data_IF_555651660197
#
_entry.id   IF_555651660197
#
_cell.length_a   1.000
_cell.length_b   1.000
_cell.length_c   1.000
_cell.angle_alpha   90.00
_cell.angle_beta   90.00
_cell.angle_gamma   90.00
#
_symmetry.space_group_name_H-M   'P 1'
#
loop_
_entity.id
_entity.type
_entity.pdbx_description
1 polymer ?
#
# COMPACT_ATOMS: atom_id res chain seq x y z
N UNK A 1 -22.83 15.08 -5.17
CA UNK A 1 -22.88 14.07 -4.84
C UNK A 1 -21.23 14.10 -3.66
N UNK A 2 -21.58 13.76 -2.66
CA UNK A 2 -20.50 13.75 -1.70
C UNK A 2 -19.69 12.29 -1.50
N UNK A 3 -18.03 12.20 -1.66
CA UNK A 3 -17.92 11.32 -1.30
C UNK A 3 -16.52 11.75 -0.09
N UNK A 4 -16.62 10.04 1.03
CA UNK A 4 -15.42 10.65 2.20
C UNK A 4 -15.09 9.14 1.71
N UNK A 5 -13.22 9.61 1.64
CA UNK A 5 -12.63 8.70 1.85
C UNK A 5 -12.02 8.26 3.13
N UNK A 6 -11.89 7.40 3.55
CA UNK A 6 -11.30 7.21 4.85
C UNK A 6 -10.05 6.10 4.93
N UNK A 7 -9.09 6.26 5.22
CA UNK A 7 -7.81 5.86 5.46
C UNK A 7 -6.85 6.29 6.06
N UNK A 8 -6.11 5.36 6.38
CA UNK A 8 -4.91 5.71 7.50
C UNK A 8 -3.87 6.40 6.87
N UNK A 9 -3.45 6.21 5.77
CA UNK A 9 -2.52 6.87 4.98
C UNK A 9 -2.76 7.19 3.60
N UNK A 10 -2.40 9.01 3.46
CA UNK A 10 -3.06 9.46 1.89
C UNK A 10 -2.07 10.51 2.00
N UNK A 11 -2.07 11.40 1.35
CA UNK A 11 -1.21 12.75 0.77
C UNK A 11 -0.57 13.60 1.88
N UNK A 12 0.73 13.80 2.31
CA UNK A 12 1.41 13.63 1.41
C UNK A 12 2.33 12.07 1.41
N UNK A 13 1.84 11.32 2.45
CA UNK A 13 2.63 10.08 2.48
C UNK A 13 2.64 8.82 1.19
N UNK A 14 4.03 8.52 1.03
CA UNK A 14 4.47 8.34 -0.38
C UNK A 14 4.44 6.97 -0.41
N UNK A 15 3.08 6.02 0.69
CA UNK A 15 2.95 4.52 0.54
C UNK A 15 1.74 4.79 -0.52
N UNK A 16 2.20 3.12 -1.19
CA UNK A 16 1.58 3.23 -2.75
C UNK A 16 -0.20 2.59 -2.63
N UNK A 17 -1.28 2.91 -1.17
CA UNK A 17 -2.05 2.91 -0.81
C UNK A 17 -2.40 4.63 -1.22
N UNK A 18 -1.17 5.12 -0.35
CA UNK A 18 -1.69 6.62 -0.34
C UNK A 18 -1.72 7.32 -1.43
N UNK A 19 -0.91 6.74 -2.62
CA UNK A 19 -0.47 7.37 -4.14
C UNK A 19 -2.01 7.05 -4.32
N UNK A 20 -2.45 6.26 -4.69
CA UNK A 20 -3.69 5.68 -5.37
C UNK A 20 -4.78 6.06 -4.67
N UNK A 21 -4.82 6.13 -3.51
CA UNK A 21 -6.49 6.80 -2.85
C UNK A 21 -6.17 8.50 -3.11
N UNK A 22 -5.18 9.32 -3.02
CA UNK A 22 -4.45 10.50 -3.58
C UNK A 22 -5.29 10.53 -5.20
N UNK A 23 -4.71 10.05 -5.58
CA UNK A 23 -5.16 10.10 -7.26
C UNK A 23 -6.73 10.18 -7.82
N UNK A 24 -6.76 8.67 -6.84
CA UNK A 24 -8.64 8.66 -7.19
C UNK A 24 -9.76 9.43 -6.45
N UNK A 25 -9.25 10.21 -5.58
CA UNK A 25 -9.60 11.33 -4.97
C UNK A 25 -9.66 12.68 -5.89
N UNK A 26 -8.52 12.59 -6.39
CA UNK A 26 -8.55 13.89 -7.38
C UNK A 26 -9.45 13.78 -8.60
N UNK A 27 -9.10 12.57 -9.01
CA UNK A 27 -10.22 12.02 -10.52
C UNK A 27 -11.50 12.40 -9.97
N UNK A 28 -11.92 11.88 -9.05
CA UNK A 28 -13.51 12.66 -8.23
C UNK A 28 -13.58 13.84 -7.80
N UNK A 29 -12.65 14.49 -7.61
CA UNK A 29 -12.69 16.24 -7.86
C UNK A 29 -12.99 16.69 -8.84
N UNK A 30 -12.08 16.72 -9.91
CA UNK A 30 -12.04 16.81 -11.14
C UNK A 30 -13.93 16.45 -12.17
N UNK A 31 -14.14 15.18 -11.86
CA UNK A 31 -15.58 15.13 -12.09
C UNK A 31 -16.41 15.68 -11.62
N UNK A 32 -16.44 16.86 -10.52
CA UNK A 32 -17.04 17.09 -10.17
C UNK A 32 -18.01 16.91 -8.77
N UNK A 33 -17.31 15.67 -8.46
CA UNK A 33 -18.05 15.67 -7.07
C UNK A 33 -17.03 16.06 -6.11
N UNK A 34 -17.78 16.67 -4.78
CA UNK A 34 -17.58 17.03 -3.66
C UNK A 34 -16.54 15.59 -2.67
N UNK A 35 -15.37 15.47 -2.33
CA UNK A 35 -14.75 14.66 -2.30
C UNK A 35 -13.80 15.13 -1.24
N UNK A 36 -14.15 14.51 0.45
CA UNK A 36 -13.72 14.86 1.37
C UNK A 36 -12.34 13.36 1.57
N UNK A 37 -11.27 13.68 2.26
CA UNK A 37 -10.57 12.71 2.95
C UNK A 37 -10.08 12.60 4.18
N UNK A 38 -10.86 11.96 5.25
CA UNK A 38 -10.09 11.69 6.11
C UNK A 38 -8.88 10.48 6.70
N UNK A 39 -7.88 11.09 7.48
CA UNK A 39 -6.77 10.23 6.95
C UNK A 39 -5.90 10.78 8.56
N UNK A 40 -4.90 9.70 8.90
CA UNK A 40 -4.10 10.19 10.08
C UNK A 40 -3.28 10.94 9.85
N UNK A 41 -2.52 11.75 10.65
CA UNK A 41 -1.29 12.72 10.28
C UNK A 41 -0.45 11.95 9.71
N UNK A 42 0.36 12.40 8.64
CA UNK A 42 1.78 11.80 7.68
C UNK A 42 2.60 11.58 8.79
N UNK A 43 3.38 10.14 8.78
CA UNK A 43 4.59 9.41 9.51
C UNK A 43 5.86 10.41 9.12
N UNK A 44 5.98 10.55 7.30
CA UNK A 44 7.27 11.06 7.33
C UNK A 44 7.27 12.00 5.94
N UNK A 45 6.89 13.24 6.86
CA UNK A 45 6.82 14.70 6.17
C UNK A 45 8.69 15.28 6.56
N UNK A 46 9.38 14.76 7.00
CA UNK A 46 10.52 15.65 6.90
C UNK A 46 10.74 16.85 7.72
N UNK A 47 10.79 17.73 6.54
CA UNK A 47 10.58 19.14 7.38
C UNK A 47 9.40 19.81 6.93
N UNK A 48 8.94 19.28 6.17
CA UNK A 48 7.36 20.04 5.49
C UNK A 48 6.57 20.09 6.58
N UNK A 49 6.43 21.37 6.88
CA UNK A 49 5.10 21.83 7.60
C UNK A 49 3.71 21.31 7.22
N UNK A 50 2.95 20.22 7.90
CA UNK A 50 1.63 19.64 7.07
C UNK A 50 0.70 20.51 8.08
N UNK A 51 -0.52 20.57 7.66
CA UNK A 51 -1.87 21.71 8.04
C UNK A 51 -2.96 20.29 8.67
N UNK A 52 -3.41 20.52 9.54
CA UNK A 52 -4.46 19.77 9.89
C UNK A 52 -5.70 19.67 8.85
N UNK A 53 -5.95 20.57 8.29
CA UNK A 53 -7.12 20.56 7.10
C UNK A 53 -6.52 21.16 6.02
N UNK A 54 -6.74 20.66 4.44
CA UNK A 54 -6.06 21.60 3.28
C UNK A 54 -6.74 21.01 2.10
N UNK A 55 -7.25 21.93 1.63
CA UNK A 55 -7.99 21.62 -0.30
C UNK A 55 -6.36 21.48 -1.04
N UNK A 56 -6.35 20.16 -1.40
CA UNK A 56 -5.24 19.88 -2.28
C UNK A 56 -6.12 18.78 -3.67
N UNK A 57 -5.78 19.53 -4.59
CA UNK A 57 -6.19 19.00 -5.80
C UNK A 57 -8.00 19.61 -6.24
N UNK A 58 -8.71 19.60 -5.26
CA UNK A 58 -9.83 19.66 -5.30
C UNK A 58 -10.53 18.85 -3.86
N UNK A 59 -9.68 17.76 -2.83
CA UNK A 59 -10.09 17.20 -2.38
C UNK A 59 -10.07 18.10 -0.90
N UNK A 60 -11.02 18.12 -0.09
CA UNK A 60 -11.07 18.46 1.32
C UNK A 60 -10.11 17.21 2.36
N UNK A 61 -9.15 17.38 2.91
CA UNK A 61 -8.18 16.84 3.83
C UNK A 61 -8.11 16.91 5.07
N UNK A 62 -9.05 16.25 5.94
CA UNK A 62 -8.61 16.33 7.33
C UNK A 62 -7.72 15.31 7.56
N UNK A 63 -6.40 15.45 8.61
CA UNK A 63 -5.68 14.66 9.22
C UNK A 63 -5.61 14.84 10.62
N UNK A 64 -6.42 13.70 11.12
CA UNK A 64 -6.52 13.22 12.34
C UNK A 64 -4.90 12.60 13.31
N UNK A 65 -4.39 13.46 14.64
CA UNK A 65 -3.77 13.45 14.81
C UNK A 65 -4.09 12.28 15.86
N UNK A 66 -2.93 11.34 15.58
CA UNK A 66 -2.58 10.28 16.85
C UNK A 66 -1.65 10.10 17.81
N UNK A 67 -1.75 9.24 18.89
CA UNK A 67 -0.93 9.50 19.98
C UNK A 67 0.35 8.88 19.25
N UNK A 68 1.82 9.28 19.58
CA UNK A 68 2.61 8.85 18.95
C UNK A 68 3.18 7.71 20.14
N UNK A 69 3.11 6.69 19.67
CA UNK A 69 3.69 5.31 20.43
C UNK A 69 4.88 4.91 19.64
N UNK A 70 5.42 4.12 20.24
CA UNK A 70 6.52 3.52 20.11
C UNK A 70 6.77 2.77 18.90
N UNK A 71 7.09 2.74 17.75
CA UNK A 71 6.36 2.31 16.30
C UNK A 71 7.53 0.67 16.28
N UNK A 72 8.63 0.93 16.70
CA UNK A 72 9.68 -0.13 16.85
C UNK A 72 9.19 -1.67 17.61
N UNK A 73 7.86 -1.46 18.44
CA UNK A 73 7.25 -2.86 18.86
C UNK A 73 5.99 -2.65 18.49
N UNK A 74 5.40 -4.14 17.85
CA UNK A 74 4.25 -4.17 17.38
C UNK A 74 3.21 -3.54 18.09
N UNK A 75 3.23 -3.71 19.57
CA UNK A 75 2.10 -2.98 20.78
C UNK A 75 1.96 -1.74 19.91
N UNK A 76 3.21 -1.05 19.92
CA UNK A 76 2.90 0.38 19.47
C UNK A 76 2.20 1.04 18.34
N UNK A 77 2.33 -0.18 17.33
CA UNK A 77 1.15 0.38 16.05
C UNK A 77 0.26 -0.09 16.64
N UNK A 78 -0.24 -1.53 17.05
CA UNK A 78 -1.56 -1.95 16.92
C UNK A 78 -2.46 -0.95 18.39
N UNK A 79 -1.34 0.40 19.46
CA UNK A 79 -2.14 0.94 19.66
C UNK A 79 -2.41 2.14 18.82
N UNK A 80 -1.14 2.70 17.92
CA UNK A 80 -1.50 3.64 16.89
C UNK A 80 -2.67 3.59 16.11
N UNK A 81 -2.83 2.22 15.25
CA UNK A 81 -3.97 1.89 14.93
C UNK A 81 -5.21 2.45 15.13
N UNK A 82 -5.69 1.66 16.35
CA UNK A 82 -6.44 1.89 17.70
C UNK A 82 -7.00 3.32 18.08
N UNK A 83 -5.78 4.02 18.34
CA UNK A 83 -5.85 5.27 18.68
C UNK A 83 -6.55 6.05 17.12
N UNK A 84 -6.06 6.05 15.85
CA UNK A 84 -6.55 6.51 14.71
C UNK A 84 -7.83 6.16 14.53
N UNK A 85 -8.38 4.73 14.87
CA UNK A 85 -9.69 4.35 14.54
C UNK A 85 -10.66 5.10 15.39
N UNK A 86 -10.54 5.19 16.95
CA UNK A 86 -11.17 6.04 17.74
C UNK A 86 -11.63 7.72 17.53
N UNK A 87 -10.05 8.48 16.76
CA UNK A 87 -10.03 9.78 16.54
C UNK A 87 -11.28 9.92 14.37
N UNK A 88 -11.08 8.87 14.12
CA UNK A 88 -11.46 8.47 12.81
C UNK A 88 -13.03 8.57 12.98
N UNK A 89 -13.41 7.30 13.89
CA UNK A 89 -15.05 7.32 14.33
C UNK A 89 -16.09 8.61 14.85
N UNK A 90 -14.81 9.08 15.29
CA UNK A 90 -15.66 10.69 15.64
C UNK A 90 -15.93 11.40 14.79
N UNK A 91 -15.12 11.83 14.36
CA UNK A 91 -14.75 12.68 12.97
C UNK A 91 -15.88 12.64 11.87
N UNK A 92 -15.93 10.69 11.38
CA UNK A 92 -17.05 10.48 10.77
C UNK A 92 -18.15 10.38 11.26
N UNK A 93 -18.68 10.42 12.50
CA UNK A 93 -19.78 10.27 13.23
C UNK A 93 -20.60 12.22 13.05
N UNK A 94 -19.35 12.80 13.42
CA UNK A 94 -19.55 14.71 13.27
C UNK A 94 -19.95 14.98 11.82
N UNK A 95 -19.14 14.39 10.77
CA UNK A 95 -19.46 14.70 9.03
C UNK A 95 -21.29 14.77 9.10
N UNK A 96 -21.06 15.29 7.53
CA UNK A 96 -22.59 15.15 7.13
C UNK A 96 -23.12 13.72 6.63
N UNK A 97 -24.21 13.32 6.91
CA UNK A 97 -24.56 12.30 7.17
C UNK A 97 -24.95 11.44 5.21
N UNK A 98 -25.10 12.37 4.12
CA UNK A 98 -25.03 12.52 3.03
C UNK A 98 -24.03 12.00 1.82
N UNK A 99 -23.27 12.05 2.62
CA UNK A 99 -21.32 11.55 2.10
C UNK A 99 -21.67 9.78 1.80
N UNK A 100 -21.59 9.16 0.48
CA UNK A 100 -20.80 7.95 0.29
C UNK A 100 -19.39 7.98 0.85
N UNK A 101 -19.24 6.58 1.86
CA UNK A 101 -18.33 6.16 2.57
C UNK A 101 -17.31 5.18 2.10
N UNK A 102 -16.30 5.80 1.66
CA UNK A 102 -15.39 4.76 0.90
C UNK A 102 -14.63 4.50 2.08
N UNK A 103 -14.49 3.36 2.32
CA UNK A 103 -13.16 2.61 3.35
C UNK A 103 -12.23 2.07 2.60
N UNK A 104 -11.00 2.38 3.26
CA UNK A 104 -9.99 1.77 2.89
C UNK A 104 -9.61 0.75 3.86
N UNK A 105 -8.84 -0.66 3.68
CA UNK A 105 -8.57 -1.25 4.66
C UNK A 105 -7.35 -1.58 5.64
N UNK A 106 -6.71 0.26 5.41
CA UNK A 106 -5.61 0.52 6.26
C UNK A 106 -6.15 1.20 7.25
N UNK A 107 -6.21 1.28 8.68
CA UNK A 107 -5.80 -0.35 9.62
C UNK A 107 -6.64 -1.46 8.97
N UNK A 108 -6.55 -2.47 9.43
CA UNK A 108 -7.63 -3.63 8.74
C UNK A 108 -8.54 -3.91 9.41
N UNK A 109 -9.22 -3.18 10.63
CA UNK A 109 -10.44 -3.10 11.06
C UNK A 109 -11.05 -2.00 11.00
N UNK A 110 -10.50 -0.68 10.05
CA UNK A 110 -11.29 0.45 9.82
C UNK A 110 -12.39 0.27 8.92
N UNK A 111 -12.87 -0.87 8.22
CA UNK A 111 -13.90 -0.75 7.99
C UNK A 111 -15.32 -0.99 8.55
N UNK A 112 -15.09 -1.28 10.23
CA UNK A 112 -15.88 -1.49 11.27
C UNK A 112 -16.59 -0.14 11.00
N UNK A 113 -15.94 1.12 10.88
CA UNK A 113 -16.11 2.60 11.12
C UNK A 113 -17.63 2.44 10.00
N UNK A 114 -17.39 1.80 8.59
CA UNK A 114 -18.43 2.10 7.91
C UNK A 114 -19.65 0.92 8.43
N UNK A 115 -19.68 0.01 8.57
CA UNK A 115 -20.51 -0.90 9.36
C UNK A 115 -21.28 0.08 10.77
N UNK A 116 -20.48 0.58 11.20
CA UNK A 116 -21.37 1.36 12.81
C UNK A 116 -22.30 2.81 12.24
N UNK A 117 -21.75 3.79 11.24
CA UNK A 117 -22.23 4.46 10.75
C UNK A 117 -23.52 4.33 9.91
N UNK A 118 -23.68 2.82 9.29
CA UNK A 118 -24.35 2.29 8.43
C UNK A 118 -25.58 1.75 9.45
N UNK A 119 -25.29 1.44 10.51
CA UNK A 119 -26.47 0.86 11.95
C UNK A 119 -26.81 2.40 12.74
N UNK A 120 -25.49 3.29 12.90
CA UNK A 120 -25.96 4.23 13.68
C UNK A 120 -26.76 5.28 12.69
N UNK A 121 -26.71 5.96 11.68
CA UNK A 121 -26.86 6.70 10.96
C UNK A 121 -27.57 6.22 9.17
N UNK A 122 -27.75 4.72 8.69
CA UNK A 122 -27.83 4.76 7.90
C UNK A 122 -27.47 5.10 6.62
N UNK A 123 -26.11 5.51 7.10
CA UNK A 123 -25.00 5.69 5.35
C UNK A 123 -24.59 5.12 5.06
N UNK A 124 -24.45 5.02 3.42
CA UNK A 124 -24.13 4.40 3.06
C UNK A 124 -22.31 4.13 2.72
N UNK A 125 -21.93 2.85 2.82
CA UNK A 125 -20.35 2.83 2.54
C UNK A 125 -20.24 1.65 1.43
N UNK A 126 -19.15 1.75 1.04
CA UNK A 126 -18.31 1.08 0.09
C UNK A 126 -16.98 0.75 0.93
N UNK A 127 -16.01 -0.86 0.86
CA UNK A 127 -14.70 -1.02 1.31
C UNK A 127 -13.92 -1.33 0.16
N UNK A 128 -13.09 -0.66 0.33
CA UNK A 128 -11.30 -1.35 -0.24
C UNK A 128 -10.56 -1.70 0.55
N UNK A 129 -10.58 -2.86 -0.60
CA UNK A 129 -9.73 -4.45 0.51
C UNK A 129 -8.03 -3.50 -0.71
N UNK A 130 -6.94 -3.73 0.65
CA UNK A 130 -5.92 -3.67 -0.44
C UNK A 130 -5.14 -5.11 0.02
N UNK A 131 -5.27 -5.53 1.42
CA UNK A 131 -5.17 -6.83 1.85
C UNK A 131 -5.88 -7.72 2.59
N UNK A 132 -5.73 -8.62 2.34
CA UNK A 132 -6.56 -9.44 3.05
C UNK A 132 -6.36 -9.78 4.84
N UNK A 133 -6.69 -9.48 5.66
CA UNK A 133 -6.34 -9.62 7.31
C UNK A 133 -7.71 -10.51 7.78
N UNK A 134 -7.40 -10.89 8.52
CA UNK A 134 -5.85 -11.09 9.49
C UNK A 134 -5.13 -12.67 8.82
N UNK A 135 -5.91 -13.48 7.45
CA UNK A 135 -4.78 -14.20 6.59
C UNK A 135 -3.33 -13.15 6.83
N UNK A 136 -3.22 -12.55 5.82
CA UNK A 136 -1.91 -12.14 5.74
C UNK A 136 -1.21 -12.04 6.83
N UNK A 137 -1.56 -11.29 8.26
CA UNK A 137 -0.80 -11.68 9.35
C UNK A 137 -0.73 -13.03 9.77
N UNK A 138 -1.88 -13.76 9.97
CA UNK A 138 -1.39 -15.41 9.58
C UNK A 138 -0.28 -15.74 9.09
N UNK A 139 -0.06 -16.10 7.37
CA UNK A 139 1.11 -16.64 6.81
C UNK A 139 2.37 -16.15 7.43
N UNK A 140 2.40 -15.06 7.88
CA UNK A 140 3.63 -14.40 8.10
C UNK A 140 3.99 -14.68 9.43
N UNK A 141 3.18 -15.29 10.33
CA UNK A 141 3.67 -16.06 11.57
C UNK A 141 3.87 -14.30 12.68
N UNK A 142 2.88 -13.29 12.37
CA UNK A 142 2.29 -12.50 12.97
C UNK A 142 1.47 -12.58 14.18
N UNK A 143 0.44 -13.37 14.04
CA UNK A 143 -0.30 -14.10 14.36
C UNK A 143 -0.90 -15.58 14.31
N UNK A 144 -1.30 -16.14 15.69
CA UNK A 144 -1.96 -17.78 15.41
C UNK A 144 -3.10 -17.89 15.04
N UNK A 145 -3.04 -18.68 13.65
CA UNK A 145 -4.51 -19.09 13.47
C UNK A 145 -5.96 -19.46 14.45
N UNK A 146 -5.41 -19.87 15.77
CA UNK A 146 -6.64 -20.36 16.96
C UNK A 146 -6.73 -19.48 17.60
N UNK A 147 -6.50 -18.02 17.41
CA UNK A 147 -6.57 -17.56 18.88
C UNK A 147 -7.53 -16.57 18.71
N UNK A 148 -8.45 -16.84 19.88
CA UNK A 148 -9.94 -15.59 20.02
C UNK A 148 -9.81 -14.08 19.55
N UNK A 149 -8.52 -13.65 19.54
CA UNK A 149 -8.54 -12.69 18.55
C UNK A 149 -8.42 -12.75 17.16
N UNK A 150 -7.83 -13.52 16.84
CA UNK A 150 -8.01 -13.46 14.75
C UNK A 150 -9.88 -14.52 14.88
N UNK A 151 -10.50 -14.91 15.69
CA UNK A 151 -11.82 -14.81 15.45
C UNK A 151 -12.75 -14.04 15.43
N UNK A 152 -12.16 -12.88 16.55
CA UNK A 152 -12.83 -11.90 16.97
C UNK A 152 -12.74 -10.83 15.73
N UNK A 153 -11.40 -10.77 15.26
CA UNK A 153 -11.02 -10.02 13.94
C UNK A 153 -11.75 -10.83 12.58
N UNK A 154 -12.05 -11.98 12.40
CA UNK A 154 -12.67 -12.40 11.34
C UNK A 154 -13.36 -12.27 11.26
N UNK A 155 -14.81 -12.53 12.12
CA UNK A 155 -15.82 -12.17 12.77
C UNK A 155 -16.52 -10.32 11.95
N UNK A 156 -15.45 -9.71 12.86
CA UNK A 156 -15.67 -8.26 12.62
C UNK A 156 -15.34 -7.77 11.51
N UNK A 157 -14.85 -8.27 10.38
CA UNK A 157 -14.22 -8.00 8.88
C UNK A 157 -15.51 -8.58 7.99
N UNK A 158 -15.97 -10.32 8.40
CA UNK A 158 -16.72 -10.45 7.82
C UNK A 158 -17.79 -9.71 8.18
N UNK A 159 -18.56 -9.16 8.99
CA UNK A 159 -19.69 -8.49 9.48
C UNK A 159 -19.36 -7.34 8.84
N UNK A 160 -18.47 -6.31 8.68
CA UNK A 160 -18.21 -4.96 8.10
C UNK A 160 -18.14 -5.25 6.03
N UNK A 161 -17.89 -5.97 6.25
CA UNK A 161 -17.66 -6.06 4.27
C UNK A 161 -19.20 -6.90 3.66
N UNK A 162 -19.71 -7.72 4.52
CA UNK A 162 -21.08 -8.28 4.60
C UNK A 162 -21.91 -7.05 4.22
N UNK A 163 -22.12 -6.31 5.16
CA UNK A 163 -23.12 -5.20 5.31
C UNK A 163 -22.37 -3.95 4.26
N UNK A 164 -21.48 -4.02 3.60
CA UNK A 164 -21.06 -3.00 2.51
C UNK A 164 -21.91 -3.09 1.31
N UNK A 165 -21.93 -1.67 0.60
CA UNK A 165 -23.01 -2.01 -0.40
C UNK A 165 -22.36 -2.95 -1.68
N UNK A 166 -20.50 -2.20 -1.63
CA UNK A 166 -19.77 -3.06 -2.82
C UNK A 166 -18.41 -3.19 -1.97
N UNK A 167 -17.86 -4.38 -2.45
CA UNK A 167 -16.48 -4.79 -1.97
C UNK A 167 -15.29 -4.25 -3.23
N UNK A 168 -14.50 -3.20 -3.08
CA UNK A 168 -13.67 -3.79 -3.83
C UNK A 168 -12.60 -4.19 -3.89
N UNK A 169 -11.74 -5.51 -4.65
CA UNK A 169 -10.72 -5.79 -4.08
C UNK A 169 -9.24 -5.67 -5.71
N UNK A 170 -8.34 -5.70 -5.46
CA UNK A 170 -7.52 -5.43 -6.09
C UNK A 170 -6.89 -6.77 -7.20
N UNK A 171 -7.80 -7.64 -6.83
CA UNK A 171 -6.91 -8.94 -8.19
C UNK A 171 -8.17 -9.80 -8.04
N UNK A 172 -8.47 -10.62 -8.76
CA UNK A 172 -9.46 -12.14 -9.01
C UNK A 172 -8.84 -12.83 -8.31
N UNK A 173 -8.06 -13.21 -7.51
CA UNK A 173 -7.21 -14.09 -6.56
C UNK A 173 -7.97 -13.62 -5.20
N UNK A 174 -7.54 -12.62 -4.83
CA UNK A 174 -8.18 -11.61 -3.63
C UNK A 174 -9.53 -11.79 -3.65
N UNK A 175 -10.23 -11.64 -4.70
CA UNK A 175 -11.84 -12.02 -4.50
C UNK A 175 -12.14 -13.28 -4.30
N UNK A 176 -11.47 -14.11 -4.89
CA UNK A 176 -11.49 -15.75 -4.54
C UNK A 176 -11.34 -16.19 -3.29
N UNK A 177 -10.32 -15.23 -2.70
CA UNK A 177 -10.70 -15.78 -1.29
C UNK A 177 -11.44 -14.81 0.00
N UNK A 178 -11.93 -13.49 -0.63
CA UNK A 178 -12.89 -12.90 -0.03
C UNK A 178 -14.31 -13.65 -0.19
N UNK A 179 -14.88 -14.15 -1.01
CA UNK A 179 -15.90 -14.92 -1.08
C UNK A 179 -15.91 -16.19 -0.19
N UNK A 180 -14.34 -16.93 -0.64
CA UNK A 180 -14.68 -18.00 0.97
C UNK A 180 -14.94 -17.64 2.06
N UNK A 181 -14.50 -16.63 2.49
CA UNK A 181 -15.31 -15.75 3.72
C UNK A 181 -16.38 -15.38 3.78
N UNK A 182 -17.13 -14.49 2.97
CA UNK A 182 -18.31 -14.24 2.84
C UNK A 182 -19.30 -15.47 3.10
N UNK A 183 -20.90 -15.80 3.76
CA UNK A 183 -21.38 -16.73 4.02
C UNK A 183 -22.67 -16.72 3.01
N UNK A 184 -22.98 -15.75 2.36
CA UNK A 184 -24.11 -15.48 1.78
C UNK A 184 -24.13 -15.26 0.38
N UNK A 185 -24.76 -15.76 -0.67
CA UNK A 185 -24.75 -16.15 -1.98
C UNK A 185 -24.97 -14.46 -2.63
N UNK A 186 -25.59 -13.91 -2.04
CA UNK A 186 -26.23 -12.33 -2.46
C UNK A 186 -25.11 -11.33 -1.86
N UNK A 187 -24.00 -11.65 -0.99
CA UNK A 187 -23.31 -10.53 -0.96
C UNK A 187 -21.96 -11.10 -1.84
N UNK A 188 -21.64 -12.33 -2.82
CA UNK A 188 -20.77 -12.20 -3.53
C UNK A 188 -20.89 -11.26 -4.73
N UNK A 189 -21.81 -11.07 -5.36
CA UNK A 189 -22.63 -9.55 -6.38
C UNK A 189 -21.80 -8.60 -5.53
N UNK A 190 -21.32 -8.62 -4.60
CA UNK A 190 -21.25 -6.89 -4.45
C UNK A 190 -19.62 -6.96 -4.37
N UNK A 191 -18.60 -8.32 -4.48
CA UNK A 191 -17.26 -8.09 -5.12
C UNK A 191 -16.58 -7.78 -6.01
N UNK A 192 -16.56 -6.28 -6.43
CA UNK A 192 -15.62 -6.01 -7.50
C UNK A 192 -13.78 -5.84 -7.77
N UNK A 193 -13.79 -6.61 -8.63
CA UNK A 193 -12.59 -6.57 -9.07
C UNK A 193 -11.86 -5.01 -9.13
N UNK A 194 -11.21 -4.46 -8.80
CA UNK A 194 -10.52 -3.22 -9.53
C UNK A 194 -9.03 -3.23 -9.40
N UNK A 195 -8.37 -3.45 -10.46
CA UNK A 195 -6.66 -3.54 -10.56
C UNK A 195 -6.05 -2.03 -10.19
N UNK A 196 -5.14 -1.90 -9.53
CA UNK A 196 -4.19 -0.86 -9.24
C UNK A 196 -3.92 -0.18 -10.61
N UNK A 197 -4.08 1.10 -10.87
CA UNK A 197 -2.82 1.69 -11.88
C UNK A 197 -1.59 2.02 -11.58
N UNK A 198 -1.02 2.83 -12.64
CA UNK A 198 0.04 3.87 -12.62
C UNK A 198 -0.05 4.76 -13.92
N UNK A 199 -0.02 6.30 -12.79
CA UNK A 199 0.15 7.50 -13.69
C UNK A 199 1.09 7.32 -15.02
N UNK A 200 0.44 7.31 -16.15
CA UNK A 200 1.35 6.66 -17.46
C UNK A 200 2.26 8.14 -17.97
N UNK A 201 1.27 9.43 -17.48
CA UNK A 201 2.23 10.60 -17.68
C UNK A 201 3.62 10.69 -16.63
N UNK A 202 3.74 10.42 -15.45
CA UNK A 202 4.92 10.45 -14.36
C UNK A 202 5.44 9.05 -15.01
N UNK A 203 5.33 8.10 -15.35
CA UNK A 203 5.81 6.84 -15.08
C UNK A 203 5.67 6.38 -16.55
N UNK A 204 6.94 6.67 -17.70
CA UNK A 204 6.91 6.68 -19.06
C UNK A 204 8.57 6.31 -19.31
N UNK A 205 8.49 5.17 -20.27
CA UNK A 205 9.60 4.36 -20.61
C UNK A 205 11.05 5.53 -21.24
N UNK A 206 11.74 5.48 -20.45
CA UNK A 206 12.62 6.65 -20.55
C UNK A 206 14.46 5.71 -21.56
N UNK A 207 14.40 6.48 -22.03
CA UNK A 207 15.87 5.81 -22.85
C UNK A 207 16.86 5.77 -22.15
N UNK A 208 17.62 4.83 -21.76
CA UNK A 208 18.51 4.42 -21.06
C UNK A 208 19.99 5.35 -20.90
N UNK A 209 20.36 6.04 -22.02
CA UNK A 209 20.94 7.33 -22.34
C UNK A 209 20.95 8.50 -21.85
N UNK A 210 19.45 8.40 -21.84
CA UNK A 210 18.85 9.82 -21.63
C UNK A 210 18.10 9.78 -19.52
N UNK A 211 18.48 8.87 -18.98
CA UNK A 211 18.05 8.68 -17.71
C UNK A 211 19.12 9.03 -16.90
N UNK A 212 18.52 9.81 -15.85
CA UNK A 212 19.04 10.94 -15.08
C UNK A 212 19.90 9.97 -14.10
N UNK A 213 18.60 9.02 -13.19
CA UNK A 213 19.23 8.16 -12.56
C UNK A 213 20.63 7.03 -12.71
N UNK A 214 20.38 6.67 -14.05
CA UNK A 214 21.40 5.88 -14.76
C UNK A 214 22.55 6.80 -15.32
N UNK A 215 22.91 8.31 -15.36
CA UNK A 215 23.51 8.58 -15.60
C UNK A 215 24.65 9.21 -14.17
N UNK A 216 23.61 9.75 -13.15
CA UNK A 216 23.91 9.93 -11.77
C UNK A 216 25.02 8.92 -11.22
N UNK A 217 24.70 7.71 -11.64
CA UNK A 217 24.72 6.20 -10.62
C UNK A 217 25.81 5.63 -11.49
N UNK A 218 26.37 5.99 -12.66
CA UNK A 218 27.57 5.34 -13.69
C UNK A 218 26.76 3.57 -13.73
N UNK A 219 25.27 3.97 -14.42
CA UNK A 219 24.64 2.54 -14.56
C UNK A 219 24.30 2.30 -16.33
N UNK A 220 25.32 2.96 -17.21
CA UNK A 220 24.62 3.04 -18.26
C UNK A 220 25.26 2.39 -19.02
N UNK A 221 25.98 1.60 -18.88
CA UNK A 221 27.02 0.47 -19.45
C UNK A 221 26.98 -1.28 -18.57
N UNK A 222 25.81 -0.95 -18.23
CA UNK A 222 25.12 -2.39 -17.41
C UNK A 222 23.97 -2.75 -17.71
N UNK A 223 23.65 -4.06 -17.77
CA UNK A 223 22.12 -4.85 -17.84
C UNK A 223 22.00 -4.87 -16.22
N UNK A 224 20.72 -3.43 -16.12
CA UNK A 224 20.14 -3.40 -14.64
C UNK A 224 19.15 -4.16 -14.53
N UNK A 225 19.21 -5.26 -13.40
CA UNK A 225 17.78 -6.04 -12.78
C UNK A 225 17.94 -5.43 -11.70
N UNK A 226 16.27 -4.80 -11.18
CA UNK A 226 15.82 -3.69 -10.70
C UNK A 226 14.89 -4.41 -9.90
N UNK A 227 14.55 -3.68 -8.82
CA UNK A 227 14.17 -4.07 -7.36
C UNK A 227 13.63 -2.49 -7.15
N UNK A 228 12.53 -2.17 -7.09
CA UNK A 228 12.44 -0.70 -6.41
C UNK A 228 10.82 -0.94 -6.05
N UNK A 229 10.95 -0.29 -4.42
CA UNK A 229 10.28 -0.07 -3.91
C UNK A 229 10.02 -1.37 -2.21
N UNK A 230 9.20 -1.34 -1.09
CA UNK A 230 9.08 -1.68 0.01
C UNK A 230 10.01 -3.10 0.01
N UNK A 231 11.31 -3.45 0.64
CA UNK A 231 11.59 -4.38 1.27
C UNK A 231 11.06 -5.52 2.82
N UNK A 232 9.61 -5.73 2.40
CA UNK A 232 9.04 -5.88 3.34
C UNK A 232 8.80 -7.53 3.28
N UNK A 233 8.66 -8.16 4.31
CA UNK A 233 8.66 -9.30 5.18
C UNK A 233 7.44 -10.21 3.76
N UNK A 234 7.35 -9.72 3.16
CA UNK A 234 6.13 -10.41 1.95
C UNK A 234 6.41 -10.56 0.61
N UNK A 235 8.08 -9.98 -0.07
CA UNK A 235 8.86 -9.90 -0.75
C UNK A 235 9.87 -11.33 -0.66
N UNK A 236 10.20 -11.74 -1.71
CA UNK A 236 11.49 -12.70 -1.61
C UNK A 236 12.58 -12.40 -1.96
N UNK A 237 13.54 -11.47 -1.31
CA UNK A 237 14.72 -10.97 -1.59
C UNK A 237 15.77 -11.97 -1.93
N UNK A 238 15.59 -12.68 -1.11
CA UNK A 238 16.87 -13.26 -0.77
C UNK A 238 17.23 -14.36 -2.08
N UNK A 239 16.27 -14.59 -2.53
CA UNK A 239 16.04 -15.64 -3.80
C UNK A 239 16.95 -14.49 -5.24
N UNK A 240 16.84 -13.03 -4.69
CA UNK A 240 17.34 -12.63 -5.74
C UNK A 240 18.58 -11.94 -5.54
N UNK A 241 19.06 -12.21 -4.42
CA UNK A 241 20.70 -11.91 -4.04
C UNK A 241 21.31 -13.12 -4.38
N UNK A 242 20.72 -13.94 -3.79
CA UNK A 242 21.29 -15.88 -4.68
C UNK A 242 21.32 -15.76 -6.25
N UNK A 243 20.31 -15.13 -6.79
CA UNK A 243 20.60 -15.09 -8.09
C UNK A 243 22.02 -13.98 -8.55
N UNK A 244 21.71 -12.88 -7.84
CA UNK A 244 23.04 -12.30 -8.28
C UNK A 244 24.43 -13.09 -7.92
N UNK A 245 24.64 -13.93 -6.66
CA UNK A 245 25.61 -14.41 -6.22
C UNK A 245 26.17 -15.53 -7.26
N UNK A 246 24.85 -15.48 -8.16
CA UNK A 246 25.08 -17.27 -9.20
C UNK A 246 26.06 -16.58 -10.67
N UNK A 247 25.43 -15.22 -10.71
CA UNK A 247 25.85 -14.22 -12.11
C UNK A 247 27.15 -13.50 -12.01
N UNK A 248 27.59 -13.55 -10.04
CA UNK A 248 28.69 -12.77 -10.08
C UNK A 248 29.72 -12.54 -11.03
N UNK A 249 30.31 -13.44 -11.76
CA UNK A 249 31.00 -13.29 -12.56
C UNK A 249 30.50 -12.39 -14.11
N UNK A 250 28.95 -12.23 -14.17
CA UNK A 250 28.64 -11.37 -15.49
C UNK A 250 29.20 -10.12 -15.25
N UNK A 251 30.17 -9.23 -15.14
CA UNK A 251 30.27 -7.92 -15.31
C UNK A 251 29.80 -7.18 -16.07
N UNK A 252 28.48 -7.48 -16.54
CA UNK A 252 27.54 -6.47 -17.28
C UNK A 252 26.39 -6.48 -16.51
N UNK A 253 25.96 -7.41 -15.56
CA UNK A 253 24.84 -7.51 -14.79
C UNK A 253 25.15 -6.94 -13.71
N UNK A 254 24.15 -5.87 -13.51
CA UNK A 254 23.83 -5.50 -12.38
C UNK A 254 22.67 -5.57 -11.36
N UNK A 255 22.54 -6.23 -10.08
CA UNK A 255 21.08 -5.92 -9.26
C UNK A 255 21.28 -4.57 -8.87
N UNK A 256 19.99 -3.67 -9.01
CA UNK A 256 19.76 -2.71 -8.12
C UNK A 256 18.93 -2.77 -7.31
N UNK A 257 18.68 -2.23 -6.19
CA UNK A 257 17.33 -2.30 -4.80
C UNK A 257 17.17 -0.79 -4.24
N UNK A 258 16.18 -0.21 -4.80
CA UNK A 258 15.69 0.63 -4.41
C UNK A 258 14.99 0.72 -3.70
N UNK A 259 15.06 1.10 -2.46
CA UNK A 259 14.15 1.74 -1.14
C UNK A 259 14.61 1.12 0.28
N UNK A 260 13.27 0.48 0.83
CA UNK A 260 13.95 0.31 2.29
C UNK A 260 12.80 -0.71 2.71
N UNK A 261 13.21 -1.45 4.01
CA UNK A 261 12.07 -2.12 4.63
C UNK A 261 12.85 -2.95 5.81
N UNK A 262 11.59 -4.60 6.73
CA UNK A 262 12.45 -4.83 7.31
C UNK A 262 13.55 -5.60 6.83
N UNK A 263 13.47 -6.16 5.59
CA UNK A 263 14.73 -7.18 5.70
C UNK A 263 16.04 -6.54 5.04
N UNK A 264 16.18 -5.12 4.61
CA UNK A 264 17.18 -4.13 4.07
C UNK A 264 18.48 -4.86 4.73
N UNK A 265 18.59 -4.36 6.34
CA UNK A 265 19.46 -4.73 7.24
C UNK A 265 20.37 -5.86 6.60
N UNK A 266 18.84 -7.58 6.50
CA UNK A 266 19.68 -9.01 6.53
C UNK A 266 20.25 -8.70 4.84
N UNK A 267 19.80 -7.87 4.10
CA UNK A 267 20.29 -8.24 3.02
C UNK A 267 21.78 -7.78 2.54
N UNK A 268 21.20 -6.37 3.45
CA UNK A 268 22.89 -6.09 2.98
C UNK A 268 23.96 -7.08 3.67
N UNK A 269 23.93 -7.66 4.77
CA UNK A 269 25.20 -8.31 5.41
C UNK A 269 25.29 -9.42 4.73
N UNK A 270 23.71 -10.07 3.60
CA UNK A 270 24.24 -11.09 3.43
C UNK A 270 24.92 -11.30 1.83
N UNK A 271 24.50 -9.66 1.14
CA UNK A 271 25.65 -9.46 -0.09
C UNK A 271 27.16 -8.90 0.82
N UNK A 272 27.65 -8.68 1.35
CA UNK A 272 28.68 -8.12 2.35
C UNK A 272 29.74 -9.59 2.81
N UNK A 273 28.55 -10.70 3.32
CA UNK A 273 28.90 -11.82 3.16
C UNK A 273 29.48 -12.98 2.19
N UNK A 274 28.52 -12.67 1.34
CA UNK A 274 29.55 -13.12 -0.10
C UNK A 274 29.93 -12.49 -1.20
N UNK A 275 30.39 -11.34 -0.33
CA UNK A 275 31.57 -10.41 -1.21
C UNK A 275 30.95 -9.80 -2.42
N UNK A 276 29.60 -9.90 -2.52
CA UNK A 276 28.95 -9.20 -3.85
C UNK A 276 29.09 -8.32 -4.53
N UNK A 277 29.67 -7.81 -5.84
CA UNK A 277 30.53 -6.69 -5.85
C UNK A 277 28.72 -6.06 -7.39
N UNK A 278 28.39 -6.82 -7.72
CA UNK A 278 27.16 -6.98 -8.69
C UNK A 278 25.61 -6.43 -7.99
N UNK A 279 25.77 -5.81 -6.70
CA UNK A 279 24.46 -5.92 -6.18
C UNK A 279 24.09 -4.25 -5.26
N UNK A 280 23.50 -3.37 -5.75
CA UNK A 280 23.45 -1.61 -5.15
C UNK A 280 22.50 -1.86 -4.11
N UNK A 281 22.71 -0.93 -3.29
CA UNK A 281 21.54 -0.28 -2.49
C UNK A 281 21.17 0.89 -2.67
N UNK A 282 20.14 1.32 -2.78
CA UNK A 282 19.65 2.64 -2.86
C UNK A 282 18.70 3.26 -1.88
N UNK A 283 18.22 4.18 -1.30
CA UNK A 283 16.99 4.67 -0.53
C UNK A 283 16.00 4.61 -1.50
N UNK A 284 15.10 5.00 -0.62
CA UNK A 284 14.01 5.46 -1.50
C UNK A 284 13.96 7.29 -2.71
N UNK A 285 13.38 7.04 -3.79
CA UNK A 285 13.96 8.55 -4.18
C UNK A 285 12.74 9.15 -4.21
N UNK A 286 13.31 10.45 -4.46
CA UNK A 286 12.30 12.02 -4.27
C UNK A 286 11.16 11.47 -5.21
N UNK A 287 9.91 12.22 -5.91
CA UNK A 287 9.03 12.39 -5.91
C UNK A 287 9.66 12.54 -7.56
N UNK A 288 10.29 13.64 -8.05
CA UNK A 288 10.88 13.87 -8.99
C UNK A 288 12.27 12.72 -9.77
N UNK A 289 13.23 12.13 -8.93
CA UNK A 289 13.73 11.27 -9.32
C UNK A 289 13.06 10.10 -9.57
N UNK A 290 11.31 9.88 -8.70
CA UNK A 290 11.33 8.40 -8.55
C UNK A 290 10.89 7.73 -10.46
N UNK A 291 10.61 8.97 -11.25
CA UNK A 291 10.06 8.23 -12.73
C UNK A 291 11.58 7.60 -13.49
N UNK A 292 12.90 8.15 -13.31
CA UNK A 292 14.53 8.01 -13.51
C UNK A 292 14.79 6.81 -13.11
N UNK A 293 14.36 6.69 -11.72
CA UNK A 293 15.32 5.28 -11.18
C UNK A 293 14.23 3.86 -11.56
N UNK A 294 13.02 4.07 -11.56
CA UNK A 294 11.96 3.03 -11.96
C UNK A 294 12.38 2.94 -13.19
N UNK A 295 12.52 3.29 -14.32
CA UNK A 295 12.90 3.37 -15.88
C UNK A 295 14.25 3.28 -15.92
N UNK A 296 14.96 2.63 -15.09
CA UNK A 296 16.40 2.66 -15.11
C UNK A 296 16.64 1.01 -15.12
N UNK A 297 15.93 0.28 -14.72
CA UNK A 297 16.07 -1.25 -14.76
C UNK A 297 15.75 -1.75 -16.86
N UNK A 298 16.57 -2.50 -16.68
CA UNK A 298 16.40 -3.41 -18.33
C UNK A 298 15.40 -4.70 -17.90
N UNK A 299 15.44 -5.02 -16.47
CA UNK A 299 14.65 -6.40 -16.19
C UNK A 299 14.28 -5.92 -14.75
N UNK A 300 12.53 -5.57 -14.53
CA UNK A 300 11.82 -5.23 -13.46
C UNK A 300 11.78 -6.74 -12.85
N UNK A 301 11.67 -6.64 -11.37
CA UNK A 301 11.63 -7.56 -10.36
C UNK A 301 10.76 -7.20 -10.07
N UNK A 302 9.22 -8.07 -10.00
CA UNK A 302 8.49 -8.61 -9.20
C UNK A 302 8.37 -9.50 -7.97
N UNK A 303 9.17 -9.37 -6.58
CA UNK A 303 8.95 -10.55 -6.03
C UNK A 303 7.83 -10.96 -4.97
N UNK A 304 7.32 -12.13 -4.74
CA UNK A 304 6.14 -12.34 -3.50
C UNK A 304 6.52 -13.71 -3.05
N UNK A 305 6.57 -13.90 -1.53
CA UNK A 305 6.49 -15.04 -1.00
C UNK A 305 5.17 -15.88 -1.15
N UNK A 306 5.39 -16.80 -1.25
CA UNK A 306 3.97 -18.20 -1.66
C UNK A 306 2.99 -17.93 -0.67
N UNK A 307 3.05 -17.58 0.44
CA UNK A 307 2.74 -17.29 1.62
C UNK A 307 1.69 -16.13 1.65
N UNK A 308 1.44 -14.88 0.12
CA UNK A 308 1.01 -13.94 0.29
C UNK A 308 0.34 -14.69 -0.85
N UNK A 309 0.34 -15.34 -1.26
CA UNK A 309 -0.73 -15.90 -2.64
C UNK A 309 -1.83 -15.70 -2.01
N UNK A 310 -3.16 -14.99 -3.52
CA UNK A 310 -3.99 -14.74 -3.03
C UNK A 310 -4.70 -13.76 -2.11
N UNK A 311 -3.59 -13.06 -1.00
CA UNK A 311 -4.05 -12.04 -0.45
C UNK A 311 -3.42 -10.73 -0.18
N UNK A 312 -2.67 -10.24 -1.50
CA UNK A 312 -2.44 -9.10 -2.24
C UNK A 312 -2.05 -8.81 -3.20
N UNK A 313 -2.21 -7.70 -3.65
CA UNK A 313 -1.36 -7.41 -5.38
C UNK A 313 -0.65 -6.78 -5.51
N UNK A 314 1.22 -7.04 -5.80
CA UNK A 314 1.92 -6.06 -5.89
C UNK A 314 1.90 -4.98 -6.66
N UNK A 315 1.58 -4.37 -6.41
CA UNK A 315 0.94 -2.83 -7.00
C UNK A 315 2.55 -2.42 -7.74
N UNK A 316 3.87 -2.96 -7.68
CA UNK A 316 5.18 -2.65 -8.25
C UNK A 316 5.19 -3.57 -9.43
N UNK A 317 3.79 -4.30 -10.01
CA UNK A 317 3.87 -4.69 -11.25
C UNK A 317 3.28 -3.53 -12.33
N UNK A 318 2.22 -2.95 -12.04
CA UNK A 318 1.98 -1.80 -12.85
C UNK A 318 3.07 -0.72 -13.13
N UNK A 319 3.77 -0.71 -12.04
CA UNK A 319 4.74 0.32 -12.50
C UNK A 319 5.43 -0.14 -13.00
N UNK A 320 6.18 -1.53 -12.79
CA UNK A 320 7.28 -2.24 -14.15
C UNK A 320 6.52 -2.35 -15.05
N UNK A 321 5.08 -1.98 -15.66
CA UNK A 321 4.49 -2.19 -17.04
C UNK A 321 4.87 -1.03 -17.69
N UNK A 322 4.55 0.25 -16.75
CA UNK A 322 4.90 1.57 -17.20
C UNK A 322 6.49 1.85 -17.62
N UNK A 323 7.11 1.16 -17.41
CA UNK A 323 8.52 1.70 -17.15
C UNK A 323 9.20 1.52 -18.49
#
# INVERSE_FOLDING_TARGET
MNITILHQYFYPDVAGAALRLTELAASLAQEGLETTAVTSFPMNTGNQKVPNTEIYKGIRIHRLRRRAFNKNRSVGRALNAVSFFIAAFFKILATERNSILLVGSDPPFLPLIGWLMKKLRGQTYMVLVFDIYPDLAIQFGYLKSNTLVVRAWEYLNTLSLSEAKTIITLGKYMKETLLKKLKHPEELSKIQVMPTWEDGHLIRPIQKKENRFCQEHQLLNQTIVLYSGNMGKVHELTSLIETAELLKREAEILFVLIGDGAQQSELVKLVLKKQLKNVRFFPYQTAEMAPHSLTSGDIAVVSMKKEAKNLCVPSKLYTALAS
#
